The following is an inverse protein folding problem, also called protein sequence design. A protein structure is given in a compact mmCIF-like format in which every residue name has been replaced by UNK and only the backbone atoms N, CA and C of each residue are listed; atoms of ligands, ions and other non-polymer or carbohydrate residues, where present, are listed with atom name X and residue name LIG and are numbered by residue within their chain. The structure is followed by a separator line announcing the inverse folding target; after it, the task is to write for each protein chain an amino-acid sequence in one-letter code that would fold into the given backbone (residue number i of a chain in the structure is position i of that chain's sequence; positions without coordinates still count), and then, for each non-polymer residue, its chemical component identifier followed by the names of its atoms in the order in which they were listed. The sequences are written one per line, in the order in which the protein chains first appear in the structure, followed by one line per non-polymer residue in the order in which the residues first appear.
data_IF_777314460683
#
_entry.id   IF_777314460683
#
_cell.length_a   1.000
_cell.length_b   1.000
_cell.length_c   1.000
_cell.angle_alpha   90.00
_cell.angle_beta   90.00
_cell.angle_gamma   90.00
#
_symmetry.space_group_name_H-M   'P 1'
#
loop_
_entity.id
_entity.type
_entity.pdbx_description
1 polymer ?
#
# COMPACT_ATOMS: atom_id res chain seq x y z
N UNK A 1 72.02 -14.61 -29.66
CA UNK A 1 70.96 -15.13 -28.60
C UNK A 1 69.66 -14.68 -28.53
N UNK A 2 68.93 -14.87 -29.58
CA UNK A 2 67.41 -14.23 -29.12
C UNK A 2 66.83 -15.60 -28.59
N UNK A 3 66.05 -15.16 -27.48
CA UNK A 3 64.97 -16.18 -26.75
C UNK A 3 63.79 -15.61 -26.94
N UNK A 4 63.46 -16.30 -27.69
CA UNK A 4 61.50 -16.59 -27.83
C UNK A 4 61.40 -16.82 -26.84
N UNK A 5 60.32 -16.35 -26.28
CA UNK A 5 59.05 -16.27 -25.62
C UNK A 5 57.86 -17.18 -26.20
N UNK A 6 57.42 -18.35 -25.14
CA UNK A 6 56.89 -19.44 -25.73
C UNK A 6 55.20 -18.24 -25.91
N UNK A 7 54.62 -18.98 -26.97
CA UNK A 7 53.11 -18.45 -27.37
C UNK A 7 52.30 -19.25 -25.79
N UNK A 8 51.18 -18.25 -26.09
CA UNK A 8 50.23 -18.71 -24.97
C UNK A 8 49.21 -19.85 -25.36
N UNK A 9 48.89 -21.01 -24.76
CA UNK A 9 48.04 -22.01 -25.27
C UNK A 9 46.76 -21.57 -25.32
N UNK A 10 46.47 -21.60 -26.60
CA UNK A 10 45.32 -21.62 -27.24
C UNK A 10 43.74 -22.14 -25.61
N UNK A 11 43.08 -22.06 -24.99
CA UNK A 11 42.23 -22.54 -24.65
C UNK A 11 40.83 -22.97 -25.58
N UNK A 12 40.56 -23.93 -25.89
CA UNK A 12 39.57 -24.70 -26.47
C UNK A 12 38.18 -24.49 -25.14
N UNK A 13 37.27 -24.00 -25.47
CA UNK A 13 36.13 -24.00 -25.48
C UNK A 13 35.55 -23.43 -24.68
N UNK A 14 35.60 -21.51 -24.81
CA UNK A 14 34.32 -21.01 -23.94
C UNK A 14 33.24 -20.62 -24.90
N UNK A 15 32.35 -21.79 -24.76
CA UNK A 15 31.37 -22.11 -25.17
C UNK A 15 30.65 -20.68 -25.08
N UNK A 16 30.38 -19.95 -26.88
CA UNK A 16 29.79 -18.46 -26.13
C UNK A 16 27.98 -18.51 -25.34
N UNK A 17 27.96 -18.59 -24.37
CA UNK A 17 26.79 -18.60 -24.29
C UNK A 17 25.66 -17.23 -24.56
N UNK A 18 25.04 -17.51 -25.22
CA UNK A 18 23.66 -16.51 -25.89
C UNK A 18 23.64 -15.73 -25.45
N UNK A 19 24.36 -14.15 -25.11
CA UNK A 19 24.21 -13.06 -24.48
C UNK A 19 23.02 -12.85 -24.18
N UNK A 20 22.53 -12.94 -23.41
CA UNK A 20 20.76 -12.67 -22.79
C UNK A 20 21.10 -11.21 -23.10
N UNK A 21 20.74 -10.78 -24.92
CA UNK A 21 20.07 -9.35 -24.85
C UNK A 21 19.61 -8.95 -23.85
N UNK A 22 19.54 -7.55 -23.18
CA UNK A 22 19.51 -7.08 -22.12
C UNK A 22 17.97 -6.23 -22.98
N UNK A 23 16.27 -6.49 -22.30
CA UNK A 23 15.97 -6.32 -23.14
C UNK A 23 15.92 -4.77 -23.49
N UNK A 24 15.56 -4.42 -24.62
CA UNK A 24 15.84 -2.58 -24.86
C UNK A 24 14.64 -2.45 -24.12
N UNK A 25 15.04 -1.33 -23.06
CA UNK A 25 14.07 -0.39 -22.50
C UNK A 25 12.94 0.13 -24.07
N UNK A 26 11.57 -0.09 -24.15
CA UNK A 26 11.36 0.78 -24.82
C UNK A 26 9.48 1.98 -24.84
N UNK A 27 9.92 2.98 -24.90
CA UNK A 27 9.07 3.92 -24.26
C UNK A 27 9.10 4.86 -25.68
N UNK A 28 7.28 5.12 -25.86
CA UNK A 28 7.25 5.86 -26.85
C UNK A 28 7.34 7.75 -26.37
N UNK A 29 7.28 7.63 -25.31
CA UNK A 29 7.13 9.26 -24.61
C UNK A 29 8.46 9.34 -23.69
N UNK A 30 9.23 10.92 -24.03
CA UNK A 30 9.84 11.14 -22.67
C UNK A 30 9.40 10.86 -21.34
N UNK A 31 10.82 10.51 -20.56
CA UNK A 31 10.52 10.34 -19.25
C UNK A 31 9.67 11.38 -18.00
N UNK A 32 9.86 12.39 -18.94
CA UNK A 32 8.56 13.34 -17.97
C UNK A 32 7.24 13.02 -18.30
N UNK A 33 7.29 12.97 -19.53
CA UNK A 33 5.81 13.07 -19.68
C UNK A 33 5.07 11.81 -19.37
N UNK A 34 6.05 10.60 -19.09
CA UNK A 34 5.77 9.15 -18.48
C UNK A 34 5.53 9.74 -17.22
N UNK A 35 6.36 10.46 -16.37
CA UNK A 35 6.59 10.57 -14.93
C UNK A 35 5.07 11.49 -14.34
N UNK A 36 5.00 12.41 -15.29
CA UNK A 36 3.40 13.16 -15.06
C UNK A 36 2.39 12.09 -15.61
N UNK A 37 2.10 11.73 -16.54
CA UNK A 37 1.39 10.23 -16.02
C UNK A 37 1.07 9.58 -15.31
N UNK A 38 2.24 8.84 -14.69
CA UNK A 38 2.40 7.92 -13.35
C UNK A 38 1.41 9.03 -12.24
N UNK A 39 2.02 10.19 -12.12
CA UNK A 39 1.21 10.77 -11.29
C UNK A 39 0.46 10.74 -11.21
N UNK A 40 -0.56 11.19 -12.67
CA UNK A 40 -2.06 11.46 -12.51
C UNK A 40 -3.01 10.08 -12.05
N UNK A 41 -2.31 9.08 -12.54
CA UNK A 41 -3.19 7.79 -12.65
C UNK A 41 -2.50 7.63 -10.95
N UNK A 42 -2.09 7.69 -10.42
CA UNK A 42 -1.55 7.59 -8.94
C UNK A 42 -2.43 8.42 -8.30
N UNK A 43 -2.54 8.94 -8.37
CA UNK A 43 -3.69 10.45 -7.38
C UNK A 43 -5.08 9.98 -7.72
N UNK A 44 -5.12 10.01 -8.65
CA UNK A 44 -6.86 9.68 -9.22
C UNK A 44 -6.96 8.20 -8.90
N UNK A 45 -6.25 6.54 -8.80
CA UNK A 45 -6.64 5.26 -8.58
C UNK A 45 -6.18 5.40 -6.56
N UNK A 46 -5.37 6.01 -6.36
CA UNK A 46 -5.69 6.03 -4.93
C UNK A 46 -6.60 7.29 -4.07
N UNK A 47 -6.72 8.16 -4.77
CA UNK A 47 -8.24 8.81 -4.47
C UNK A 47 -9.51 8.07 -4.20
N UNK A 48 -9.46 7.56 -5.37
CA UNK A 48 -10.41 6.32 -5.66
C UNK A 48 -10.77 5.40 -4.52
N UNK A 49 -9.90 5.06 -4.25
CA UNK A 49 -9.40 3.63 -3.54
C UNK A 49 -9.37 3.98 -2.17
N UNK A 50 -9.35 5.33 -1.69
CA UNK A 50 -9.27 5.85 -0.39
C UNK A 50 -10.88 6.25 -0.12
N UNK A 51 -11.80 6.72 -1.18
CA UNK A 51 -13.07 7.40 -0.76
C UNK A 51 -13.57 5.40 -0.62
N UNK A 52 -13.56 4.49 -1.20
CA UNK A 52 -13.95 3.15 -0.93
C UNK A 52 -13.69 2.43 0.01
N UNK A 53 -12.77 2.61 0.59
CA UNK A 53 -12.06 1.58 1.91
C UNK A 53 -11.97 2.60 3.07
N UNK A 54 -12.08 3.77 2.94
CA UNK A 54 -11.52 4.39 4.45
C UNK A 54 -13.16 4.68 4.94
N UNK A 55 -13.42 6.37 5.26
CA UNK A 55 -14.02 6.83 6.06
C UNK A 55 -15.41 6.93 5.38
N UNK A 56 -15.96 6.83 4.44
CA UNK A 56 -17.34 6.78 3.53
C UNK A 56 -17.52 5.57 3.65
N UNK A 57 -16.76 3.94 3.16
CA UNK A 57 -17.50 2.92 3.81
C UNK A 57 -17.95 2.91 4.93
N UNK A 58 -17.40 3.41 6.18
CA UNK A 58 -17.53 3.12 7.42
C UNK A 58 -18.77 4.01 7.49
N UNK A 59 -18.87 5.28 7.24
CA UNK A 59 -20.03 5.81 7.14
C UNK A 59 -21.61 5.30 6.30
N UNK A 60 -21.40 4.66 5.33
CA UNK A 60 -22.48 4.58 4.25
C UNK A 60 -22.73 2.64 5.60
N UNK A 61 -21.80 1.94 5.92
CA UNK A 61 -21.96 0.64 6.74
C UNK A 61 -22.57 1.20 8.09
N UNK A 62 -22.60 2.62 8.43
CA UNK A 62 -23.48 2.93 9.97
C UNK A 62 -24.31 3.30 9.49
N UNK A 63 -25.13 3.90 8.20
CA UNK A 63 -25.72 4.34 7.59
C UNK A 63 -26.78 3.16 7.49
N UNK A 64 -26.27 1.81 6.81
CA UNK A 64 -26.85 0.59 6.35
C UNK A 64 -27.16 -0.08 7.22
N UNK A 65 -26.71 -0.69 8.59
CA UNK A 65 -26.51 -1.32 9.39
C UNK A 65 -25.82 -0.81 10.84
N UNK A 66 -26.46 0.25 11.47
CA UNK A 66 -26.11 0.58 12.80
C UNK A 66 -25.91 -0.27 14.10
N UNK A 67 -26.80 -0.84 14.03
CA UNK A 67 -26.53 -2.30 15.23
C UNK A 67 -25.14 -2.70 14.98
N UNK A 68 -24.88 -3.46 13.87
CA UNK A 68 -24.04 -4.11 13.39
C UNK A 68 -22.79 -3.55 12.57
N UNK A 69 -22.57 -2.61 12.43
CA UNK A 69 -22.18 -1.62 11.43
C UNK A 69 -20.03 -2.10 11.95
N UNK A 70 -19.75 -2.03 13.22
CA UNK A 70 -18.55 -2.31 13.65
C UNK A 70 -18.23 -4.28 13.06
N UNK A 71 -18.93 -4.94 13.25
CA UNK A 71 -18.99 -6.30 12.83
C UNK A 71 -18.41 -6.05 10.84
N UNK A 72 -19.43 -5.07 9.85
CA UNK A 72 -19.63 -5.17 9.02
C UNK A 72 -18.53 -4.50 8.38
N UNK A 73 -17.88 -3.28 8.84
CA UNK A 73 -16.67 -2.95 9.25
C UNK A 73 -15.33 -4.12 8.66
N UNK A 74 -15.16 -4.58 9.76
CA UNK A 74 -14.62 -5.35 9.87
C UNK A 74 -14.35 -6.16 8.95
N UNK A 75 -15.59 -7.06 8.66
CA UNK A 75 -15.73 -8.10 7.54
C UNK A 75 -15.73 -7.65 6.09
N UNK A 76 -16.15 -6.32 5.78
CA UNK A 76 -15.48 -5.59 4.60
C UNK A 76 -14.22 -5.74 4.34
N UNK A 77 -13.59 -4.90 5.29
CA UNK A 77 -12.43 -4.12 5.25
C UNK A 77 -11.35 -5.65 5.06
N UNK A 78 -11.49 -6.69 6.08
CA UNK A 78 -10.56 -7.81 6.01
C UNK A 78 -10.89 -8.73 4.74
N UNK A 79 -12.03 -9.03 4.14
CA UNK A 79 -12.18 -9.68 2.60
C UNK A 79 -11.54 -8.60 1.70
N UNK A 80 -12.04 -7.41 1.55
CA UNK A 80 -10.86 -6.22 1.07
C UNK A 80 -9.67 -6.53 0.95
N UNK A 81 -8.92 -7.14 1.92
CA UNK A 81 -7.39 -6.96 2.12
C UNK A 81 -7.04 -8.74 1.54
N UNK A 82 -8.08 -9.45 1.70
CA UNK A 82 -8.13 -10.84 0.38
C UNK A 82 -8.41 -11.11 -0.63
N UNK A 83 -9.13 -10.00 -1.12
CA UNK A 83 -9.33 -9.92 -2.78
C UNK A 83 -8.11 -8.91 -2.99
N UNK A 84 -7.87 -8.13 -2.46
CA UNK A 84 -7.11 -6.83 -3.23
C UNK A 84 -5.47 -7.72 -3.52
N UNK A 85 -4.90 -8.79 -2.47
CA UNK A 85 -3.77 -9.78 -2.26
C UNK A 85 -3.89 -10.30 -3.51
N UNK A 86 -5.09 -11.52 -3.45
CA UNK A 86 -5.24 -12.48 -4.54
C UNK A 86 -5.25 -11.47 -6.26
N UNK A 87 -6.46 -10.78 -6.38
CA UNK A 87 -6.23 -10.23 -7.61
C UNK A 87 -4.95 -9.31 -7.97
N UNK A 88 -4.30 -8.60 -7.28
CA UNK A 88 -2.75 -8.16 -7.80
C UNK A 88 -1.70 -9.19 -8.30
N UNK A 89 -1.79 -9.96 -7.98
CA UNK A 89 -1.10 -11.30 -8.49
C UNK A 89 -2.02 -11.89 -9.63
N UNK A 90 -3.31 -12.41 -9.79
CA UNK A 90 -4.12 -12.56 -10.99
C UNK A 90 -3.80 -11.93 -11.95
N UNK A 91 -4.13 -10.16 -11.52
CA UNK A 91 -4.44 -8.99 -12.89
C UNK A 91 -2.52 -8.97 -13.13
N UNK A 92 -1.69 -9.16 -12.61
CA UNK A 92 0.17 -9.43 -12.87
C UNK A 92 0.02 -10.01 -13.84
N UNK A 93 0.03 -11.35 -13.43
CA UNK A 93 -0.31 -12.35 -14.32
C UNK A 93 -0.45 -12.48 -15.95
N UNK A 94 -2.43 -11.89 -15.53
CA UNK A 94 -2.95 -11.93 -16.58
C UNK A 94 -2.10 -10.81 -17.55
N UNK A 95 -2.04 -9.81 -17.41
CA UNK A 95 -1.25 -8.39 -18.08
C UNK A 95 0.14 -8.83 -18.61
N UNK A 96 0.65 -9.71 -17.88
CA UNK A 96 2.26 -10.52 -18.53
C UNK A 96 1.78 -11.43 -19.50
N UNK A 97 0.74 -12.33 -19.87
CA UNK A 97 0.68 -12.62 -21.10
C UNK A 97 -0.17 -12.06 -22.42
N UNK A 98 -1.08 -10.90 -21.80
CA UNK A 98 -1.76 -9.56 -22.77
C UNK A 98 -0.94 -9.34 -24.25
N UNK A 99 -1.41 -10.04 -25.18
CA UNK A 99 -0.82 -9.60 -26.81
C UNK A 99 -1.83 -8.94 -27.01
N UNK A 100 -1.51 -7.23 -27.15
CA UNK A 100 -2.67 -6.65 -28.03
C UNK A 100 -2.06 -5.30 -28.65
N UNK A 101 -2.70 -4.60 -29.66
CA UNK A 101 -2.71 -3.34 -30.66
C UNK A 101 -2.41 -2.11 -29.29
N UNK A 102 -2.92 -2.35 -28.18
CA UNK A 102 -2.55 -1.64 -27.14
C UNK A 102 -1.43 -1.11 -26.73
N UNK A 103 -0.65 -2.21 -26.59
CA UNK A 103 0.31 -2.96 -25.78
C UNK A 103 -0.21 -3.95 -24.78
N UNK A 104 0.88 -3.97 -23.69
CA UNK A 104 0.48 -5.00 -22.28
C UNK A 104 -0.33 -4.81 -21.19
N UNK A 105 0.01 -3.26 -21.06
CA UNK A 105 -0.37 -3.04 -19.69
C UNK A 105 -2.11 -2.06 -20.17
N UNK A 106 -1.96 -1.64 -21.36
CA UNK A 106 -2.86 -0.19 -21.46
C UNK A 106 -4.66 -0.68 -21.28
N UNK A 107 -4.98 -2.62 -22.16
CA UNK A 107 -6.04 -2.72 -21.94
C UNK A 107 -6.35 -3.48 -20.20
N UNK A 108 -5.43 -3.35 -19.75
CA UNK A 108 -5.37 -3.81 -18.04
C UNK A 108 -5.82 -2.72 -16.77
N UNK A 109 -5.28 -1.59 -17.86
CA UNK A 109 -5.75 -0.21 -16.83
C UNK A 109 -6.95 0.13 -17.20
N UNK A 110 -6.95 0.26 -18.39
CA UNK A 110 -8.70 0.64 -18.96
C UNK A 110 -9.49 -0.38 -18.42
N UNK A 111 -9.52 -1.60 -18.34
CA UNK A 111 -10.55 -2.45 -17.94
C UNK A 111 -10.67 -2.20 -16.15
N UNK A 112 -9.77 -1.58 -15.62
CA UNK A 112 -9.72 -1.67 -13.75
C UNK A 112 -10.08 -0.40 -13.71
N UNK A 113 -9.99 0.69 -14.60
CA UNK A 113 -10.82 1.98 -14.57
C UNK A 113 -11.91 1.88 -14.58
N UNK A 114 -12.16 1.17 -15.79
CA UNK A 114 -14.41 0.92 -16.01
C UNK A 114 -14.92 0.41 -15.15
N UNK A 115 -14.06 -1.18 -14.78
CA UNK A 115 -14.84 -1.60 -13.73
C UNK A 115 -14.75 -1.46 -12.39
N UNK A 116 -13.71 -0.13 -12.16
CA UNK A 116 -14.00 0.46 -10.79
C UNK A 116 -14.61 1.78 -10.50
N UNK A 117 -15.10 1.98 -11.74
CA UNK A 117 -15.99 3.06 -12.31
C UNK A 117 -17.75 2.49 -11.72
N UNK A 118 -17.83 1.36 -12.31
CA UNK A 118 -19.11 0.67 -12.18
C UNK A 118 -18.97 0.11 -10.91
N UNK A 119 -17.95 -0.13 -10.16
CA UNK A 119 -17.76 -0.88 -8.68
C UNK A 119 -18.42 0.35 -7.92
N UNK A 120 -17.68 1.74 -8.06
CA UNK A 120 -17.73 2.72 -6.96
C UNK A 120 -18.85 2.86 -7.49
N UNK A 121 -19.50 3.22 -8.64
CA UNK A 121 -21.00 3.36 -8.90
C UNK A 121 -22.21 2.51 -8.16
N UNK A 122 -21.88 1.32 -8.14
CA UNK A 122 -22.70 0.34 -7.34
C UNK A 122 -22.72 0.75 -5.79
N UNK A 123 -21.48 1.03 -5.07
CA UNK A 123 -21.36 0.84 -3.88
C UNK A 123 -22.25 1.97 -3.64
N UNK A 124 -22.22 3.28 -4.08
CA UNK A 124 -22.85 4.52 -4.39
C UNK A 124 -24.34 4.14 -4.21
N UNK A 125 -24.96 3.29 -5.29
CA UNK A 125 -26.27 2.87 -5.34
C UNK A 125 -26.67 1.67 -4.68
N UNK A 126 -26.04 1.27 -3.62
CA UNK A 126 -26.46 0.44 -2.64
C UNK A 126 -27.10 0.98 -1.65
N UNK A 127 -28.37 0.09 -1.57
CA UNK A 127 -29.11 0.26 0.02
C UNK A 127 -29.16 -0.39 0.70
N UNK A 128 -28.92 -2.21 0.76
CA UNK A 128 -28.58 -2.93 1.59
C UNK A 128 -26.95 -3.24 1.98
N UNK A 129 -27.20 -3.44 3.07
CA UNK A 129 -25.75 -4.01 3.31
C UNK A 129 -25.49 -5.24 2.71
N UNK A 130 -25.83 -6.46 2.17
CA UNK A 130 -25.22 -7.40 1.17
C UNK A 130 -24.89 -6.64 -0.11
N UNK A 131 -25.70 -5.84 -0.55
CA UNK A 131 -25.66 -5.17 -1.95
C UNK A 131 -24.45 -4.08 -1.72
N UNK A 132 -23.80 -3.87 -0.80
CA UNK A 132 -23.08 -2.89 -0.45
C UNK A 132 -21.80 -3.88 -0.47
N UNK A 133 -21.64 -4.89 0.26
CA UNK A 133 -20.31 -5.60 0.38
C UNK A 133 -20.42 -6.77 -0.90
N UNK A 134 -20.93 -6.44 -1.44
CA UNK A 134 -21.12 -7.66 -3.04
C UNK A 134 -20.17 -6.58 -3.91
N UNK A 135 -21.04 -5.02 -4.02
CA UNK A 135 -20.28 -4.17 -5.21
C UNK A 135 -18.87 -4.15 -4.42
N UNK A 136 -18.50 -3.47 -3.30
CA UNK A 136 -17.15 -3.57 -2.73
C UNK A 136 -16.49 -4.69 -2.99
N UNK A 137 -16.69 -5.76 -2.64
CA UNK A 137 -16.01 -7.13 -3.20
C UNK A 137 -15.55 -6.99 -4.67
N UNK A 138 -16.84 -6.77 -5.70
CA UNK A 138 -16.25 -7.23 -7.07
C UNK A 138 -16.01 -5.62 -7.62
N UNK A 139 -16.11 -4.71 -6.72
CA UNK A 139 -15.24 -3.44 -7.04
C UNK A 139 -13.84 -4.05 -6.57
N UNK A 140 -13.22 -4.25 -5.30
CA UNK A 140 -11.86 -5.00 -5.22
C UNK A 140 -11.28 -5.98 -6.32
N UNK A 141 -11.59 -6.71 -6.36
CA UNK A 141 -11.60 -7.89 -7.29
C UNK A 141 -10.84 -7.09 -8.57
N UNK A 142 -12.45 -6.39 -9.45
CA UNK A 142 -11.70 -6.05 -10.83
C UNK A 142 -10.95 -4.97 -11.00
N UNK A 143 -11.21 -3.63 -10.25
CA UNK A 143 -9.87 -2.64 -10.17
C UNK A 143 -8.77 -2.57 -9.94
N UNK A 144 -8.56 -3.93 -9.06
CA UNK A 144 -6.91 -4.36 -9.02
C UNK A 144 -6.18 -4.44 -10.63
N UNK A 145 -6.84 -4.69 -11.24
CA UNK A 145 -6.61 -4.79 -12.44
C UNK A 145 -5.98 -3.33 -12.80
N UNK A 146 -6.25 -2.19 -12.35
CA UNK A 146 -5.46 -1.08 -12.69
C UNK A 146 -4.07 -0.59 -12.02
N UNK A 147 -3.76 -1.05 -10.42
CA UNK A 147 -2.66 -0.83 -9.99
C UNK A 147 -1.55 -1.53 -10.29
N UNK A 148 -1.89 -3.36 -10.64
CA UNK A 148 -1.38 -4.50 -11.07
C UNK A 148 -0.51 -3.86 -12.58
N UNK A 149 -1.49 -3.33 -13.00
CA UNK A 149 -0.99 -2.97 -15.09
C UNK A 149 0.30 -1.96 -14.48
N UNK A 150 -0.50 -0.71 -13.92
CA UNK A 150 0.75 0.47 -13.32
C UNK A 150 1.85 0.46 -12.92
N UNK A 151 2.03 -0.77 -11.68
CA UNK A 151 3.44 -1.21 -10.98
C UNK A 151 4.38 -1.86 -11.88
N UNK A 152 3.72 -2.64 -13.01
CA UNK A 152 4.51 -3.25 -14.45
C UNK A 152 4.80 -2.37 -15.31
N UNK A 153 4.64 -1.44 -14.78
CA UNK A 153 5.51 0.09 -16.25
C UNK A 153 6.65 -0.16 -15.45
N UNK A 154 6.77 0.53 -14.38
CA UNK A 154 8.46 0.42 -13.82
C UNK A 154 9.31 -0.38 -14.36
N UNK A 155 9.63 -1.77 -14.18
CA UNK A 155 10.35 -2.81 -15.11
C UNK A 155 10.46 -2.39 -16.49
N UNK A 156 9.51 -2.40 -17.12
CA UNK A 156 8.55 -2.53 -18.51
C UNK A 156 9.49 -1.28 -19.30
N UNK A 157 9.06 -0.01 -18.72
CA UNK A 157 9.32 0.98 -19.76
C UNK A 157 10.22 2.33 -19.21
N UNK A 158 10.96 2.11 -17.64
CA UNK A 158 12.07 3.30 -17.18
C UNK A 158 12.70 2.60 -17.41
N UNK A 159 13.75 3.10 -17.44
CA UNK A 159 15.40 3.04 -17.13
C UNK A 159 15.76 2.85 -15.81
N UNK A 160 16.27 2.23 -15.69
CA UNK A 160 16.98 2.02 -14.23
C UNK A 160 17.56 3.19 -13.06
N UNK A 161 18.10 3.92 -13.80
CA UNK A 161 18.81 4.79 -13.61
C UNK A 161 17.79 6.26 -13.19
N UNK A 162 16.36 5.68 -13.69
CA UNK A 162 15.52 6.93 -13.43
C UNK A 162 14.17 6.27 -12.62
N UNK A 163 14.12 4.74 -12.22
CA UNK A 163 12.89 4.50 -11.28
C UNK A 163 13.02 4.75 -10.13
N UNK A 164 13.82 5.16 -9.61
CA UNK A 164 14.07 5.72 -8.13
C UNK A 164 12.95 7.50 -8.26
N UNK A 165 13.38 8.25 -9.02
CA UNK A 165 13.00 9.62 -9.21
C UNK A 165 10.98 9.04 -10.10
N UNK A 166 10.88 8.10 -11.08
CA UNK A 166 9.54 7.62 -10.87
C UNK A 166 8.59 6.75 -10.21
N UNK A 167 9.58 6.35 -9.43
CA UNK A 167 9.20 5.73 -8.20
C UNK A 167 8.43 6.99 -6.87
N UNK A 168 9.49 7.68 -6.78
CA UNK A 168 9.20 8.97 -5.90
C UNK A 168 7.68 9.88 -6.41
N UNK A 169 7.39 9.93 -7.44
CA UNK A 169 6.90 11.20 -8.28
C UNK A 169 5.49 9.78 -8.16
N UNK A 170 5.24 8.99 -8.17
CA UNK A 170 4.20 7.99 -8.34
C UNK A 170 3.47 7.96 -6.84
N UNK A 171 4.84 7.68 -5.87
CA UNK A 171 4.47 7.77 -4.29
C UNK A 171 4.02 8.40 -3.52
N UNK A 172 4.61 9.93 -4.30
CA UNK A 172 4.07 11.38 -4.06
C UNK A 172 2.64 11.79 -4.32
N UNK A 173 2.31 11.16 -5.65
CA UNK A 173 1.02 11.28 -5.99
C UNK A 173 0.19 10.42 -4.98
N UNK A 174 0.64 9.16 -5.02
CA UNK A 174 -0.63 8.64 -4.12
C UNK A 174 -0.83 8.86 -2.46
N UNK A 175 0.52 9.58 -1.95
CA UNK A 175 0.29 10.04 -0.50
C UNK A 175 -0.64 11.39 -0.37
N UNK A 176 -0.61 12.43 -1.90
CA UNK A 176 -1.30 13.34 -1.94
C UNK A 176 -2.85 13.17 -2.26
N UNK A 177 -3.13 11.57 -3.25
CA UNK A 177 -4.28 11.29 -3.22
C UNK A 177 -5.47 10.86 -2.08
N UNK A 178 -4.60 9.95 -1.49
CA UNK A 178 -5.06 9.35 -0.02
C UNK A 178 -5.62 10.35 1.00
N UNK A 179 -4.55 11.33 1.19
CA UNK A 179 -4.62 12.50 2.10
C UNK A 179 -6.13 13.33 2.03
N UNK A 180 -5.87 14.19 0.43
CA UNK A 180 -6.93 15.06 -0.16
C UNK A 180 -8.49 13.84 0.20
N UNK A 181 -8.14 12.57 -0.72
CA UNK A 181 -9.41 12.07 -0.80
C UNK A 181 -9.99 11.98 1.10
N UNK A 182 -9.17 11.47 1.68
CA UNK A 182 -9.54 11.77 3.29
C UNK A 182 -10.28 13.08 3.58
N UNK A 183 -9.89 14.21 3.40
CA UNK A 183 -10.08 15.47 3.98
C UNK A 183 -11.34 15.50 3.50
N UNK A 184 -11.67 15.35 2.12
CA UNK A 184 -12.82 15.49 0.84
C UNK A 184 -13.78 14.69 1.66
N UNK A 185 -13.64 13.30 2.13
CA UNK A 185 -14.35 12.03 1.95
C UNK A 185 -15.34 12.63 3.57
N UNK A 186 -14.43 13.74 4.54
CA UNK A 186 -15.32 13.79 6.13
C UNK A 186 -16.06 14.37 5.89
N UNK A 187 -16.31 15.47 5.06
CA UNK A 187 -16.94 16.67 4.50
C UNK A 187 -18.57 15.52 4.11
N UNK A 188 -18.75 14.57 3.32
CA UNK A 188 -19.81 13.86 3.43
C UNK A 188 -20.15 12.30 3.98
N UNK A 189 -19.77 12.32 5.25
CA UNK A 189 -20.16 11.37 5.65
C UNK A 189 -21.57 10.99 6.02
N UNK A 190 -22.35 12.45 5.86
CA UNK A 190 -24.04 12.24 5.73
C UNK A 190 -24.76 11.40 5.04
N UNK A 191 -23.72 12.33 3.41
CA UNK A 191 -24.40 11.33 2.27
C UNK A 191 -22.96 10.99 1.40
N UNK A 192 -22.45 9.68 1.92
CA UNK A 192 -21.46 9.62 1.25
C UNK A 192 -21.16 9.14 -0.32
N UNK A 193 -23.61 8.60 -0.49
CA UNK A 193 -23.25 8.18 -1.87
C UNK A 193 -23.05 9.17 -3.13
N UNK A 194 -22.64 10.09 -3.06
CA UNK A 194 -22.23 11.45 -4.09
C UNK A 194 -20.69 11.52 -3.63
N UNK A 195 -20.56 10.98 -3.15
CA UNK A 195 -18.60 11.11 -3.76
C UNK A 195 -18.15 9.49 -3.95
N UNK A 196 -19.24 8.95 -3.69
CA UNK A 196 -18.76 7.07 -4.53
C UNK A 196 -18.90 7.94 -6.35
N UNK A 197 -19.84 8.81 -7.21
CA UNK A 197 -19.86 8.81 -8.27
C UNK A 197 -18.94 9.96 -8.76
N UNK A 198 -18.37 10.67 -7.82
CA UNK A 198 -17.60 11.97 -7.82
C UNK A 198 -16.15 11.05 -8.14
N UNK A 199 -15.69 10.37 -7.37
CA UNK A 199 -14.50 9.06 -7.13
C UNK A 199 -14.55 8.38 -8.63
N UNK A 200 -15.50 8.06 -9.34
CA UNK A 200 -15.85 7.18 -10.18
C UNK A 200 -15.22 8.16 -10.88
N UNK A 201 -15.94 9.48 -11.30
CA UNK A 201 -15.69 9.93 -12.33
C UNK A 201 -13.78 10.46 -12.31
N UNK A 202 -13.03 10.86 -11.37
CA UNK A 202 -11.90 11.14 -10.84
C UNK A 202 -11.42 9.70 -11.37
N UNK A 203 -11.61 8.62 -10.84
CA UNK A 203 -10.63 7.47 -11.76
C UNK A 203 -10.56 7.27 -13.12
N UNK A 204 -11.74 7.21 -13.69
CA UNK A 204 -12.09 6.97 -14.91
C UNK A 204 -11.28 8.42 -15.87
N UNK A 205 -11.54 9.35 -15.89
CA UNK A 205 -11.46 10.85 -16.19
C UNK A 205 -9.31 10.36 -16.36
N UNK A 206 -9.15 10.41 -15.22
CA UNK A 206 -7.28 9.96 -14.49
C UNK A 206 -6.95 8.92 -15.10
N UNK A 207 -7.27 7.62 -15.53
CA UNK A 207 -6.61 6.98 -15.94
C UNK A 207 -6.86 6.95 -17.70
N UNK A 208 -7.82 7.57 -17.99
CA UNK A 208 -7.96 7.73 -20.06
C UNK A 208 -7.06 8.80 -20.28
N UNK A 209 -6.72 10.06 -19.15
CA UNK A 209 -5.54 10.89 -19.19
C UNK A 209 -4.14 10.28 -19.79
N UNK A 210 -4.18 9.07 -18.05
CA UNK A 210 -2.89 8.74 -18.32
C UNK A 210 -2.66 7.75 -19.52
N UNK A 211 -3.61 7.26 -20.21
CA UNK A 211 -3.54 6.47 -21.54
C UNK A 211 -3.17 6.91 -22.67
N UNK A 212 -3.53 8.60 -22.65
CA UNK A 212 -3.12 9.43 -23.78
C UNK A 212 -2.00 9.93 -23.42
N UNK A 213 -1.89 10.18 -22.06
CA UNK A 213 -0.56 11.18 -21.58
C UNK A 213 0.93 9.70 -22.00
N UNK A 214 1.04 8.40 -21.50
CA UNK A 214 1.83 7.78 -21.67
C UNK A 214 1.43 6.35 -22.96
N UNK A 215 1.21 6.31 -23.89
CA UNK A 215 0.74 5.24 -24.97
C UNK A 215 1.83 4.20 -25.08
N UNK A 216 1.90 3.03 -24.91
CA UNK A 216 2.09 1.86 -24.90
C UNK A 216 2.82 1.30 -26.47
N UNK A 217 3.69 0.51 -26.41
CA UNK A 217 3.84 -0.53 -27.95
C UNK A 217 2.68 -1.62 -27.75
N UNK A 218 2.62 -1.73 -29.20
CA UNK A 218 2.20 -2.97 -29.30
C UNK A 218 3.14 -4.04 -28.98
N UNK A 219 2.16 -4.68 -28.58
CA UNK A 219 2.81 -6.31 -27.82
C UNK A 219 2.68 -7.31 -28.62
N UNK A 220 2.06 -7.11 -29.75
CA UNK A 220 1.45 -8.39 -30.76
C UNK A 220 2.32 -9.54 -30.97
N UNK A 221 3.77 -8.83 -31.23
CA UNK A 221 4.76 -9.51 -31.70
C UNK A 221 5.47 -9.94 -30.74
N UNK A 222 5.47 -9.57 -29.58
CA UNK A 222 6.71 -10.22 -28.70
C UNK A 222 5.36 -11.32 -27.91
N UNK A 223 7.08 -12.37 -27.65
CA UNK A 223 6.72 -13.65 -27.39
C UNK A 223 5.97 -14.01 -25.86
N UNK A 224 5.16 -14.79 -25.98
CA UNK A 224 4.02 -15.14 -24.52
C UNK A 224 4.73 -15.65 -23.63
N UNK A 225 5.02 -15.14 -22.65
CA UNK A 225 5.38 -15.74 -21.26
C UNK A 225 4.74 -16.88 -20.71
N UNK A 226 5.46 -17.73 -20.45
CA UNK A 226 4.76 -19.31 -19.72
C UNK A 226 4.72 -18.55 -17.99
N UNK A 227 3.67 -19.33 -18.06
CA UNK A 227 3.03 -19.09 -15.95
C UNK A 227 3.38 -20.52 -15.82
N UNK A 228 4.62 -19.69 -14.84
CA UNK A 228 5.35 -20.44 -14.28
C UNK A 228 4.57 -20.81 -12.36
N UNK A 229 3.67 -21.82 -13.16
CA UNK A 229 2.62 -21.95 -11.65
C UNK A 229 3.69 -22.69 -10.42
N UNK A 230 4.08 -23.41 -10.78
CA UNK A 230 5.60 -23.83 -9.41
C UNK A 230 6.52 -23.02 -9.06
N UNK A 231 7.04 -21.66 -9.92
CA UNK A 231 7.78 -20.70 -9.65
C UNK A 231 6.85 -20.21 -8.23
N UNK A 232 5.40 -19.87 -8.64
CA UNK A 232 4.82 -18.86 -8.07
C UNK A 232 4.57 -20.14 -6.63
N UNK A 233 4.00 -21.00 -6.06
CA UNK A 233 4.50 -21.77 -5.10
C UNK A 233 6.09 -21.47 -4.74
N UNK A 234 6.53 -21.71 -5.29
CA UNK A 234 8.04 -21.25 -4.10
C UNK A 234 8.44 -19.67 -3.91
N UNK A 235 7.64 -18.80 -4.33
CA UNK A 235 7.48 -17.93 -3.74
C UNK A 235 7.17 -17.31 -2.75
N UNK A 236 6.45 -18.15 -2.11
CA UNK A 236 5.93 -18.16 -0.61
C UNK A 236 6.57 -18.97 0.41
N UNK A 237 7.43 -19.84 0.02
CA UNK A 237 8.61 -20.27 0.86
C UNK A 237 9.43 -19.45 1.66
N UNK A 238 9.03 -19.07 3.23
CA UNK A 238 9.81 -18.71 4.04
C UNK A 238 11.28 -19.17 3.65
N UNK A 239 12.50 -17.95 3.91
CA UNK A 239 13.79 -18.16 3.88
C UNK A 239 14.20 -19.32 5.04
N UNK A 240 14.67 -20.46 5.09
CA UNK A 240 15.25 -21.07 6.13
C UNK A 240 16.62 -20.81 6.50
N UNK A 241 16.32 -20.58 8.26
CA UNK A 241 17.45 -20.30 8.74
C UNK A 241 17.86 -18.09 8.79
N UNK A 242 16.92 -17.93 8.57
CA UNK A 242 17.06 -16.19 8.38
C UNK A 242 16.37 -15.63 9.67
N UNK A 243 16.90 -15.97 11.16
CA UNK A 243 16.23 -14.92 12.56
C UNK A 243 16.10 -13.26 11.47
N UNK A 244 16.76 -12.88 11.56
CA UNK A 244 16.73 -11.72 11.23
C UNK A 244 15.76 -11.05 10.44
N UNK A 245 15.25 -11.66 9.36
CA UNK A 245 14.36 -11.68 8.67
C UNK A 245 13.12 -11.63 9.04
N UNK A 246 12.76 -12.64 10.08
CA UNK A 246 11.62 -12.72 10.56
C UNK A 246 11.47 -12.05 11.93
N UNK A 247 12.56 -11.69 12.62
CA UNK A 247 12.24 -10.48 13.17
C UNK A 247 11.84 -8.98 12.99
N UNK A 248 12.88 -9.14 11.68
CA UNK A 248 12.22 -7.51 10.89
C UNK A 248 10.68 -7.94 10.12
N UNK A 249 10.42 -9.52 9.51
CA UNK A 249 9.15 -9.46 9.59
C UNK A 249 7.94 -8.83 10.57
N UNK A 250 8.31 -9.70 11.74
CA UNK A 250 7.24 -9.92 12.77
C UNK A 250 7.33 -8.21 13.46
N UNK A 251 8.42 -7.65 13.79
CA UNK A 251 8.34 -6.11 13.71
C UNK A 251 7.24 -5.35 13.20
N UNK A 252 7.76 -5.37 12.00
CA UNK A 252 6.83 -4.71 11.08
C UNK A 252 5.50 -4.75 10.95
N UNK A 253 5.06 -6.00 10.95
CA UNK A 253 3.66 -7.26 10.90
C UNK A 253 2.96 -5.99 12.40
N UNK A 254 3.57 -6.21 13.53
CA UNK A 254 2.89 -5.79 14.84
C UNK A 254 2.81 -4.72 14.92
N UNK A 255 3.71 -3.74 13.92
CA UNK A 255 3.39 -2.35 13.84
C UNK A 255 2.37 -2.01 13.59
N UNK A 256 2.04 -2.15 12.42
CA UNK A 256 1.39 -1.82 11.36
C UNK A 256 -0.15 -2.67 12.12
N UNK A 257 -0.17 -3.95 12.87
CA UNK A 257 -1.59 -4.65 12.67
C UNK A 257 -1.99 -3.47 14.24
N UNK A 258 -0.81 -3.04 15.18
CA UNK A 258 -1.61 -2.21 16.04
C UNK A 258 -1.93 -0.65 15.66
N UNK A 259 -1.63 -0.18 14.61
CA UNK A 259 -1.64 1.12 14.06
C UNK A 259 -3.10 1.08 13.04
N UNK A 260 -3.61 -0.10 12.64
CA UNK A 260 -4.34 -0.35 11.76
C UNK A 260 -5.67 -1.04 12.61
N UNK A 261 -5.44 -1.07 13.53
CA UNK A 261 -6.57 -1.59 14.37
C UNK A 261 -7.77 -0.40 14.90
N UNK A 262 -6.80 0.40 15.04
CA UNK A 262 -7.18 1.85 15.33
C UNK A 262 -7.89 2.97 13.93
N UNK A 263 -6.68 3.11 13.14
CA UNK A 263 -7.20 4.27 12.35
C UNK A 263 -8.66 3.57 11.17
N UNK A 264 -8.77 2.42 11.16
CA UNK A 264 -9.56 1.76 10.16
C UNK A 264 -11.16 1.87 10.84
N UNK A 265 -11.20 2.40 12.24
CA UNK A 265 -12.55 2.56 12.76
C UNK A 265 -12.60 3.82 13.44
N UNK A 266 -11.53 4.67 12.77
CA UNK A 266 -11.63 6.26 13.41
C UNK A 266 -12.94 6.86 13.66
N UNK A 267 -13.64 6.82 12.38
CA UNK A 267 -15.06 7.60 12.30
C UNK A 267 -15.86 6.86 13.31
N UNK A 268 -16.10 5.57 14.07
CA UNK A 268 -17.03 5.09 14.69
C UNK A 268 -15.92 5.37 16.44
N UNK A 269 -14.63 5.43 16.48
CA UNK A 269 -14.21 5.93 17.32
C UNK A 269 -14.58 7.51 18.24
N UNK A 270 -14.71 8.25 16.86
CA UNK A 270 -15.21 9.88 17.24
C UNK A 270 -16.39 9.94 17.20
N UNK A 271 -17.27 8.93 16.75
CA UNK A 271 -19.03 8.85 17.39
C UNK A 271 -19.78 8.33 18.09
N UNK A 272 -19.04 6.83 18.47
CA UNK A 272 -19.71 6.25 19.60
C UNK A 272 -18.64 5.82 20.63
N UNK A 273 -17.32 6.56 20.64
CA UNK A 273 -16.15 6.17 22.16
C UNK A 273 -16.63 7.67 22.60
N UNK A 274 -15.83 8.95 21.67
CA UNK A 274 -15.76 10.10 21.97
C UNK A 274 -17.16 10.89 22.37
N UNK A 275 -18.01 10.59 20.94
CA UNK A 275 -19.21 10.70 21.07
C UNK A 275 -19.76 12.08 20.53
N UNK A 276 -18.50 12.82 19.62
CA UNK A 276 -19.09 13.85 18.61
C UNK A 276 -20.21 13.57 17.65
N UNK A 277 -20.76 15.14 17.34
CA UNK A 277 -22.02 15.10 16.57
C UNK A 277 -21.13 14.80 15.34
N UNK A 278 -21.95 14.74 14.34
CA UNK A 278 -21.39 14.44 12.97
C UNK A 278 -21.14 15.41 12.08
N UNK A 279 -20.97 17.16 12.66
CA UNK A 279 -19.84 18.15 12.18
C UNK A 279 -19.06 18.26 12.51
N UNK A 280 -18.81 18.08 14.40
CA UNK A 280 -17.64 18.05 15.09
C UNK A 280 -16.63 16.72 14.19
N UNK A 281 -17.11 15.62 14.45
CA UNK A 281 -16.52 14.51 13.81
C UNK A 281 -15.39 14.37 11.87
N UNK A 282 -16.78 15.29 11.16
CA UNK A 282 -16.19 15.68 9.89
C UNK A 282 -15.14 16.90 10.01
N UNK A 283 -15.07 17.71 10.52
CA UNK A 283 -14.17 18.59 11.18
C UNK A 283 -12.74 17.63 11.77
N UNK A 284 -12.90 16.95 13.02
CA UNK A 284 -11.82 16.69 13.24
C UNK A 284 -10.92 15.85 12.46
N UNK A 285 -12.12 14.55 11.41
CA UNK A 285 -11.36 13.66 10.59
C UNK A 285 -10.67 14.85 9.64
N UNK A 286 -10.68 15.18 8.90
CA UNK A 286 -10.60 16.70 7.79
C UNK A 286 -9.19 17.19 8.94
N UNK A 287 -9.21 17.96 9.52
CA UNK A 287 -7.80 18.01 10.46
C UNK A 287 -6.93 17.16 11.09
N UNK A 288 -7.24 15.89 11.54
CA UNK A 288 -6.58 14.77 11.34
C UNK A 288 -6.02 14.21 10.35
N UNK A 289 -6.54 14.53 9.39
CA UNK A 289 -6.12 14.24 8.19
C UNK A 289 -4.73 15.22 7.78
N UNK A 290 -5.44 16.05 7.47
CA UNK A 290 -4.07 17.46 7.32
C UNK A 290 -3.05 17.17 8.10
N UNK A 291 -3.14 16.84 9.48
CA UNK A 291 -2.29 17.37 10.82
C UNK A 291 -0.99 15.91 10.03
N UNK A 292 -1.85 15.13 9.90
CA UNK A 292 -1.30 13.68 9.27
C UNK A 292 -0.29 13.40 8.06
N UNK A 293 -1.07 14.20 7.10
CA UNK A 293 -0.46 14.61 6.08
C UNK A 293 1.09 15.56 6.12
N UNK A 294 1.00 16.62 6.83
CA UNK A 294 2.11 17.30 7.01
C UNK A 294 3.34 16.67 7.70
N UNK A 295 2.67 16.21 8.81
CA UNK A 295 3.86 14.80 9.65
C UNK A 295 4.14 13.84 9.17
N UNK A 296 3.49 13.34 7.93
CA UNK A 296 4.02 12.29 7.35
C UNK A 296 5.59 13.08 6.48
N UNK A 297 5.05 13.90 5.84
CA UNK A 297 6.35 14.48 4.85
C UNK A 297 7.32 14.44 5.75
N UNK A 298 6.94 15.73 7.25
CA UNK A 298 8.42 15.78 7.87
C UNK A 298 9.20 14.67 8.17
N UNK A 299 8.38 13.88 8.81
CA UNK A 299 9.00 12.29 8.76
C UNK A 299 9.81 11.51 7.97
N UNK A 300 8.96 11.60 6.48
CA UNK A 300 10.29 11.26 5.63
C UNK A 300 11.36 12.07 5.38
N UNK A 301 11.16 13.23 5.57
CA UNK A 301 12.36 14.27 5.28
C UNK A 301 13.41 14.24 6.02
N UNK A 302 12.74 14.19 7.87
CA UNK A 302 14.11 13.87 8.67
C UNK A 302 14.66 12.40 9.02
N UNK A 303 13.90 11.60 9.16
CA UNK A 303 14.33 10.37 9.69
C UNK A 303 15.22 9.42 8.94
N UNK A 304 15.18 9.66 7.40
CA UNK A 304 15.69 9.12 6.56
C UNK A 304 17.26 9.45 6.35
N UNK A 305 17.49 10.72 6.53
CA UNK A 305 18.89 11.78 6.50
C UNK A 305 19.55 11.18 8.05
N UNK A 306 18.79 11.24 9.44
CA UNK A 306 19.15 11.09 10.35
C UNK A 306 19.86 10.06 10.60
N UNK A 307 19.11 8.80 9.93
CA UNK A 307 19.31 7.23 10.05
C UNK A 307 20.52 7.13 9.14
N UNK A 308 20.82 7.82 8.23
CA UNK A 308 21.90 7.28 7.14
C UNK A 308 23.32 8.47 7.81
N UNK A 309 22.99 9.41 8.54
CA UNK A 309 23.81 10.28 9.33
C UNK A 309 24.43 9.30 10.48
N UNK A 310 23.74 8.74 10.90
CA UNK A 310 24.03 7.81 12.71
C UNK A 310 23.96 6.37 12.25
N UNK A 311 24.46 5.99 10.99
CA UNK A 311 24.71 4.77 10.34
C UNK A 311 23.91 3.76 11.57
N UNK A 312 22.24 4.37 11.46
CA UNK A 312 22.04 3.01 12.79
C UNK A 312 20.27 2.84 12.28
N UNK A 313 19.95 1.80 11.79
CA UNK A 313 18.52 1.66 10.99
C UNK A 313 17.54 1.44 12.45
N UNK A 314 18.03 0.34 13.58
CA UNK A 314 17.38 0.24 14.55
C UNK A 314 16.21 1.14 15.48
N UNK A 315 17.55 2.10 15.65
CA UNK A 315 16.60 3.18 16.63
C UNK A 315 15.52 4.12 16.22
N UNK A 316 16.17 4.89 14.54
CA UNK A 316 15.19 5.72 14.20
C UNK A 316 13.54 4.74 14.17
N UNK A 317 13.98 3.34 13.81
CA UNK A 317 12.64 2.53 13.39
C UNK A 317 11.97 2.32 14.74
N UNK A 318 12.48 1.95 16.04
CA UNK A 318 12.07 2.06 17.42
C UNK A 318 11.58 3.01 17.78
N UNK A 319 12.48 4.52 17.34
CA UNK A 319 11.88 6.13 17.39
C UNK A 319 10.45 6.05 17.35
N UNK A 320 10.26 5.62 16.15
CA UNK A 320 9.15 5.88 15.18
C UNK A 320 8.02 4.86 15.60
N UNK A 321 7.92 3.65 16.03
CA UNK A 321 6.84 2.72 16.87
C UNK A 321 6.74 3.09 17.82
N UNK A 322 7.75 3.52 18.43
CA UNK A 322 7.29 4.21 20.15
C UNK A 322 6.25 5.73 19.73
N UNK A 323 6.11 6.17 18.86
CA UNK A 323 5.90 7.52 18.42
C UNK A 323 4.17 6.73 18.14
N UNK A 324 4.03 5.65 17.60
CA UNK A 324 2.54 5.10 17.19
C UNK A 324 2.15 4.70 18.90
N UNK A 325 2.73 4.06 19.50
CA UNK A 325 2.21 3.97 20.94
C UNK A 325 2.18 5.11 21.66
N UNK A 326 3.07 6.19 21.27
CA UNK A 326 1.92 7.35 22.37
C UNK A 326 0.82 7.87 21.67
N UNK A 327 1.10 7.74 19.94
CA UNK A 327 -0.17 8.41 19.17
C UNK A 327 -1.11 7.80 19.84
N UNK A 328 -1.36 6.34 20.12
CA UNK A 328 -2.66 5.75 20.33
C UNK A 328 -2.65 5.64 22.19
N UNK A 329 -2.31 5.74 23.15
CA UNK A 329 -2.42 6.48 24.34
C UNK A 329 -3.11 7.73 24.13
N UNK A 330 -3.37 8.70 23.30
CA UNK A 330 -3.28 10.05 23.85
C UNK A 330 -5.19 10.23 23.57
N UNK A 331 -5.55 9.42 22.75
CA UNK A 331 -7.46 9.54 22.28
C UNK A 331 -7.73 8.44 23.42
N UNK A 332 -6.54 7.79 24.15
CA UNK A 332 -7.17 6.80 25.49
C UNK A 332 -7.33 7.31 26.54
N UNK A 333 -6.07 8.42 27.06
CA UNK A 333 -6.45 8.79 28.13
C UNK A 333 -7.37 10.01 28.39
N UNK A 334 -7.88 10.92 26.94
CA UNK A 334 -8.06 12.03 26.95
C UNK A 334 -8.99 11.53 25.75
N UNK A 335 -10.14 11.31 25.85
CA UNK A 335 -11.42 10.76 24.61
C UNK A 335 -12.01 12.27 24.26
N UNK A 336 -11.33 12.87 23.23
CA UNK A 336 -11.59 14.07 22.86
C UNK A 336 -11.71 14.79 21.31
N UNK A 337 -12.15 15.50 20.55
CA UNK A 337 -11.57 15.36 18.98
C UNK A 337 -10.39 16.64 18.98
N UNK A 338 -9.88 16.98 20.06
CA UNK A 338 -8.85 17.51 20.03
C UNK A 338 -7.15 16.59 20.08
N UNK A 339 -7.56 15.29 21.05
CA UNK A 339 -6.80 14.34 21.01
C UNK A 339 -6.79 13.15 19.89
N UNK A 340 -7.58 13.23 19.25
CA UNK A 340 -8.21 12.54 18.03
C UNK A 340 -6.87 13.00 16.48
N UNK A 341 -7.26 14.84 16.70
CA UNK A 341 -6.14 15.48 15.61
C UNK A 341 -4.72 15.24 15.97
N UNK A 342 -4.23 15.23 17.54
CA UNK A 342 -2.64 15.04 17.64
C UNK A 342 -2.72 13.36 17.48
N UNK A 343 -3.46 12.63 17.84
CA UNK A 343 -3.12 11.02 17.11
C UNK A 343 -2.88 10.76 16.13
N UNK A 344 -3.18 11.65 15.13
CA UNK A 344 -2.71 12.29 13.44
C UNK A 344 -1.92 12.67 12.93
N UNK A 345 -1.61 13.48 13.92
CA UNK A 345 -0.02 14.49 13.84
C UNK A 345 1.05 13.41 14.17
N UNK A 346 0.73 12.48 15.53
CA UNK A 346 1.89 12.13 16.16
C UNK A 346 2.34 10.93 15.46
N UNK A 347 1.21 10.25 14.18
CA UNK A 347 0.70 8.62 13.77
C UNK A 347 1.56 9.22 12.51
N UNK A 348 0.93 9.96 11.85
CA UNK A 348 1.57 10.28 10.66
C UNK A 348 3.11 10.80 10.86
N UNK A 349 3.94 11.50 11.72
CA UNK A 349 5.13 11.49 11.87
C UNK A 349 5.85 10.18 12.27
N UNK A 350 5.53 9.26 12.90
CA UNK A 350 5.89 8.06 12.99
C UNK A 350 5.51 7.49 11.90
N UNK A 351 4.87 7.76 11.18
CA UNK A 351 4.63 6.66 9.94
C UNK A 351 5.47 7.12 8.87
N UNK A 352 5.70 8.65 8.52
CA UNK A 352 7.12 8.81 7.67
C UNK A 352 8.20 8.80 7.52
N UNK A 353 8.53 8.72 9.34
CA UNK A 353 9.81 8.68 9.97
C UNK A 353 9.79 6.63 9.89
N UNK A 354 9.02 6.14 9.69
CA UNK A 354 9.17 4.72 9.25
C UNK A 354 9.02 4.51 8.13
N UNK A 355 8.56 4.92 6.99
CA UNK A 355 8.34 4.17 5.71
C UNK A 355 9.75 4.75 4.90
N UNK A 356 10.44 5.27 5.60
CA UNK A 356 11.91 6.42 5.03
C UNK A 356 12.56 5.56 5.67
N UNK A 357 12.87 4.57 6.88
CA UNK A 357 14.07 3.52 7.18
C UNK A 357 13.90 2.20 7.43
N UNK A 358 12.47 1.61 6.86
CA UNK A 358 12.00 0.49 7.37
C UNK A 358 12.69 -0.01 5.92
N UNK A 359 12.44 0.74 4.30
CA UNK A 359 12.63 0.39 3.50
C UNK A 359 14.15 -0.05 3.02
N UNK A 360 15.04 0.60 3.90
CA UNK A 360 16.69 0.30 3.97
C UNK A 360 16.32 -1.20 4.83
N UNK A 361 15.94 -1.30 5.97
CA UNK A 361 16.22 -1.80 7.14
C UNK A 361 16.03 -3.82 6.44
N UNK A 362 14.50 -3.20 5.33
CA UNK A 362 14.71 -4.59 4.89
C UNK A 362 14.99 -5.72 3.62
N UNK A 363 16.34 -4.43 2.87
CA UNK A 363 17.27 -4.71 2.24
C UNK A 363 17.96 -5.21 2.95
N UNK A 364 18.64 -4.70 3.95
CA UNK A 364 19.79 -5.61 5.12
C UNK A 364 19.07 -6.86 5.55
N UNK A 365 18.59 -6.88 5.68
CA UNK A 365 17.68 -8.24 6.31
C UNK A 365 18.14 -9.22 5.06
N UNK A 366 17.86 -9.12 3.91
CA UNK A 366 17.44 -10.46 3.17
C UNK A 366 18.72 -11.12 3.73
N UNK A 367 18.41 -12.59 3.36
CA UNK A 367 19.74 -13.62 3.72
C UNK A 367 20.58 -13.90 2.14
N UNK A 368 20.21 -13.62 1.12
CA UNK A 368 21.12 -13.53 -0.21
C UNK A 368 20.12 -13.17 -1.49
N UNK A 369 21.51 -12.58 -2.30
CA UNK A 369 21.25 -11.81 -3.28
C UNK A 369 19.97 -11.98 -4.23
N UNK A 370 20.17 -13.69 -4.06
CA UNK A 370 20.07 -14.65 -5.28
C UNK A 370 18.20 -14.66 -5.15
N UNK A 371 17.99 -14.72 -3.75
CA UNK A 371 16.04 -14.74 -3.73
C UNK A 371 15.73 -13.62 -3.67
N UNK A 372 16.50 -11.89 -3.49
CA UNK A 372 16.29 -11.00 -3.11
C UNK A 372 14.78 -10.51 -3.38
N UNK A 373 14.33 -11.29 -4.66
CA UNK A 373 13.14 -10.86 -5.19
C UNK A 373 11.76 -11.35 -4.69
N UNK A 374 12.14 -12.45 -4.59
CA UNK A 374 11.00 -13.50 -3.46
C UNK A 374 11.35 -12.98 -2.47
N UNK A 375 11.78 -13.11 -1.43
CA UNK A 375 12.38 -12.51 -0.05
C UNK A 375 11.28 -10.88 0.00
N UNK A 376 11.57 -10.45 -0.53
CA UNK A 376 10.66 -8.82 -0.75
C UNK A 376 9.57 -9.03 -0.67
N UNK A 377 9.20 -10.39 -1.29
CA UNK A 377 7.91 -10.10 -1.37
C UNK A 377 6.98 -10.75 -0.60
N UNK A 378 7.83 -11.63 0.32
CA UNK A 378 7.37 -11.90 1.57
C UNK A 378 7.23 -11.04 2.73
N UNK A 379 8.16 -10.00 2.64
CA UNK A 379 8.43 -9.29 3.69
C UNK A 379 7.32 -7.64 3.50
N UNK A 380 6.46 -8.15 1.80
CA UNK A 380 5.74 -7.04 1.77
C UNK A 380 4.23 -7.64 2.18
N UNK A 381 4.34 -8.53 2.66
CA UNK A 381 2.73 -9.53 3.23
C UNK A 381 3.07 -8.73 4.79
N UNK A 382 4.04 -8.75 5.30
CA UNK A 382 3.85 -8.12 6.47
C UNK A 382 3.08 -6.54 6.62
N UNK A 383 2.60 -5.90 5.65
CA UNK A 383 2.23 -4.64 4.83
C UNK A 383 0.79 -5.24 4.97
N UNK A 384 0.20 -6.18 4.23
CA UNK A 384 -1.17 -6.67 3.64
C UNK A 384 -1.65 -7.18 4.57
N UNK A 385 -0.61 -8.16 5.53
CA UNK A 385 -2.20 -9.24 6.10
C UNK A 385 -2.18 -8.28 7.49
N UNK A 386 -1.64 -7.75 8.10
CA UNK A 386 -2.28 -6.60 9.39
C UNK A 386 -3.66 -6.23 8.47
N UNK A 387 -3.49 -5.44 7.39
CA UNK A 387 -4.74 -4.79 6.83
C UNK A 387 -5.88 -5.94 7.20
N UNK A 388 -5.88 -6.79 6.98
CA UNK A 388 -6.51 -8.03 6.73
C UNK A 388 -7.56 -8.55 8.13
N UNK A 389 -6.31 -8.87 9.06
CA UNK A 389 -6.15 -9.32 10.61
C UNK A 389 -6.81 -8.04 11.63
N UNK A 390 -6.02 -7.09 11.51
CA UNK A 390 -6.55 -5.58 12.47
C UNK A 390 -8.37 -5.47 12.53
N UNK A 391 -8.58 -5.24 11.21
CA UNK A 391 -10.12 -5.10 11.23
C UNK A 391 -11.30 -6.27 11.68
N UNK A 392 -11.13 -7.19 11.79
CA UNK A 392 -11.17 -8.64 12.59
C UNK A 392 -10.83 -8.30 13.73
N UNK A 393 -9.62 -8.24 14.57
CA UNK A 393 -9.73 -8.19 15.83
C UNK A 393 -9.90 -7.03 16.09
N UNK A 394 -10.31 -6.04 15.72
CA UNK A 394 -10.73 -4.54 15.81
C UNK A 394 -12.12 -5.23 16.83
N UNK A 395 -13.07 -5.35 15.34
CA UNK A 395 -14.71 -6.05 15.69
C UNK A 395 -14.88 -6.98 16.27
N UNK A 396 -14.02 -8.22 16.67
CA UNK A 396 -14.36 -8.85 18.05
C UNK A 396 -14.07 -8.22 19.30
N UNK A 397 -13.09 -7.41 19.10
CA UNK A 397 -13.05 -6.89 21.00
C UNK A 397 -14.14 -5.73 20.98
N UNK A 398 -14.80 -5.38 20.19
CA UNK A 398 -15.76 -4.36 20.35
C UNK A 398 -16.88 -4.98 20.64
N UNK A 399 -16.97 -6.14 20.07
CA UNK A 399 -18.27 -7.29 20.24
C UNK A 399 -18.65 -7.62 21.26
N UNK A 400 -17.62 -7.71 21.91
CA UNK A 400 -17.33 -8.49 23.15
C UNK A 400 -18.25 -7.85 24.58
N UNK A 401 -18.83 -6.09 24.01
CA UNK A 401 -19.20 -5.38 24.98
C UNK A 401 -18.29 -4.82 25.38
N UNK A 402 -16.73 -4.53 25.50
CA UNK A 402 -16.08 -3.35 26.61
C UNK A 402 -15.92 -2.48 25.63
N UNK A 403 -16.57 -1.94 24.63
CA UNK A 403 -16.37 -1.04 23.65
C UNK A 403 -14.71 -0.82 23.10
N UNK A 404 -14.22 0.32 22.94
CA UNK A 404 -13.02 1.10 21.85
C UNK A 404 -11.50 0.93 22.73
N UNK A 405 -11.83 0.89 24.55
CA UNK A 405 -10.92 0.93 25.49
C UNK A 405 -9.99 -0.06 25.44
N UNK A 406 -10.56 -1.47 25.29
CA UNK A 406 -9.86 -2.07 24.94
C UNK A 406 -8.57 -2.63 23.56
N UNK A 407 -9.32 -2.09 22.59
CA UNK A 407 -8.67 -1.48 21.44
C UNK A 407 -7.47 -1.08 21.64
N UNK A 408 -7.51 0.24 22.07
CA UNK A 408 -6.55 1.19 22.01
C UNK A 408 -5.08 0.52 23.15
N UNK A 409 -5.49 -0.04 24.03
CA UNK A 409 -4.90 -1.13 24.83
C UNK A 409 -3.82 -2.30 24.70
N UNK A 410 -4.64 -3.29 23.24
CA UNK A 410 -4.04 -4.03 22.87
C UNK A 410 -3.35 -3.56 21.51
N UNK A 411 -3.60 -2.57 20.93
CA UNK A 411 -3.14 -2.03 20.11
C UNK A 411 -1.60 -1.46 20.60
N UNK A 412 -1.34 -0.51 21.77
CA UNK A 412 -0.50 -0.28 22.15
C UNK A 412 0.35 -1.27 22.46
N UNK A 413 -0.07 -2.72 23.30
CA UNK A 413 0.66 -3.84 23.57
C UNK A 413 1.37 -4.14 22.21
N UNK A 414 0.88 -4.73 21.23
CA UNK A 414 1.37 -5.09 20.23
C UNK A 414 2.49 -4.00 19.17
N UNK A 415 2.05 -2.94 19.39
CA UNK A 415 3.14 -2.24 18.88
C UNK A 415 4.35 -2.13 19.62
N UNK A 416 4.18 -1.79 20.71
CA UNK A 416 5.51 -2.16 22.01
C UNK A 416 6.13 -3.52 21.64
N UNK A 417 5.36 -4.91 21.54
CA UNK A 417 6.01 -5.75 21.14
C UNK A 417 6.85 -5.37 19.63
N UNK A 418 6.31 -5.43 18.58
CA UNK A 418 7.01 -4.84 17.55
C UNK A 418 7.91 -4.00 17.72
N UNK A 419 7.76 -3.00 18.06
CA UNK A 419 9.17 -1.96 18.24
C UNK A 419 9.96 -3.20 19.38
N UNK A 420 10.27 -3.62 19.89
CA UNK A 420 11.04 -4.28 21.18
C UNK A 420 11.68 -5.53 20.32
N UNK A 421 11.38 -6.24 18.90
CA UNK A 421 11.63 -7.03 18.08
C UNK A 421 12.70 -6.70 17.33
N UNK A 422 12.81 -5.45 16.95
CA UNK A 422 13.63 -4.88 15.94
C UNK A 422 15.23 -4.93 16.84
N UNK A 423 14.92 -4.85 18.23
CA UNK A 423 16.25 -5.25 18.59
C UNK A 423 16.83 -6.67 18.70
N UNK A 424 15.86 -7.54 18.32
CA UNK A 424 16.14 -9.33 18.27
C UNK A 424 16.97 -9.40 17.00
N UNK A 425 17.28 -8.37 15.80
CA UNK A 425 17.70 -8.62 14.39
C UNK A 425 19.63 -8.13 15.15
N UNK A 426 20.26 -9.17 14.47
CA UNK A 426 21.97 -9.40 14.67
C UNK A 426 22.52 -8.91 13.65
N UNK A 427 22.07 -8.88 12.46
CA UNK A 427 23.09 -8.42 11.36
C UNK A 427 23.24 -6.93 10.98
N UNK A 428 22.06 -6.08 11.61
CA UNK A 428 21.97 -4.56 10.96
C UNK A 428 22.15 -3.84 12.92
N UNK A 429 22.89 -2.58 12.75
CA UNK A 429 23.42 -1.59 13.81
C UNK A 429 22.32 -0.60 13.87
#
# INVERSE_FOLDING_TARGET
MSTELPEPLAHPGVLDEPTRSIPTIRSRVSSKRLGFGLFIVGLAWVFANSIATATLLAAKIAILAPDDKVFFLGLATAMAGIVATLSLFFWGAISDLTRSRLGRRTPWILFGAISGTIGLSLIGLSDTIGGLLAAFIGYGLLFNALPAAVLAIFPDRIPRDKRGTASAVYGGAQVIGGAVANIIASQFITNPNAMFFVAAGILLVGSVVFVFLAPDYSSKDEPRAKLDLRGLGEAFKFPAKAPDFYWAFAGRFLLLLGLYMVQNFTLYILTDYIGLSTEETSTVLALSGFASLITIVIGIFVAGPVSDKIKRRKIPIFIASMLFGLAVLIPFVSPTGTSMIIFGAVSGLGLGAFLSVDSALMTEVLPSEESRGKDLGILNTANTVPGIIAPLATAAIVGIGFGYAPVFITSLIVIVIGAFSIFMIKSVR
#
